data_IF_965187521842
#
_entry.id   IF_965187521842
#
_cell.length_a   1.000
_cell.length_b   1.000
_cell.length_c   1.000
_cell.angle_alpha   90.00
_cell.angle_beta   90.00
_cell.angle_gamma   90.00
#
_symmetry.space_group_name_H-M   'P 1'
#
loop_
_entity.id
_entity.type
_entity.pdbx_description
1 polymer ?
#
# COMPACT_ATOMS: atom_id res chain seq x y z
N UNK A 1 -19.04 -6.31 16.73
CA UNK A 1 -17.86 -7.76 16.11
C UNK A 1 -16.66 -7.25 16.88
N UNK A 2 -15.99 -7.66 17.58
CA UNK A 2 -14.85 -8.19 18.45
C UNK A 2 -14.41 -9.10 18.79
N UNK A 3 -14.29 -9.81 18.10
CA UNK A 3 -14.49 -11.33 18.09
C UNK A 3 -13.07 -12.10 17.04
N UNK A 4 -12.31 -11.61 16.99
CA UNK A 4 -11.17 -12.54 16.17
C UNK A 4 -9.44 -11.93 16.51
N UNK A 5 -9.79 -10.75 17.35
CA UNK A 5 -8.14 -9.83 17.89
C UNK A 5 -7.66 -10.87 19.72
N UNK A 6 -8.34 -11.48 20.06
CA UNK A 6 -8.40 -12.29 21.06
C UNK A 6 -7.78 -13.75 21.14
N UNK A 7 -7.52 -14.06 19.91
CA UNK A 7 -6.49 -15.30 19.88
C UNK A 7 -5.15 -15.09 19.92
N UNK A 8 -5.07 -14.96 21.78
CA UNK A 8 -3.87 -15.34 21.97
C UNK A 8 -2.32 -15.64 21.32
N UNK A 9 -1.31 -14.36 21.12
CA UNK A 9 -0.15 -15.01 20.81
C UNK A 9 0.07 -15.15 19.08
N UNK A 10 -0.54 -14.54 18.53
CA UNK A 10 0.31 -14.41 17.25
C UNK A 10 0.57 -13.11 17.16
N UNK A 11 1.50 -13.34 17.60
CA UNK A 11 2.09 -11.92 17.76
C UNK A 11 2.88 -11.21 16.20
N UNK A 12 2.85 -9.35 16.70
CA UNK A 12 3.18 -8.63 15.41
C UNK A 12 3.80 -9.02 14.31
N UNK A 13 4.48 -10.44 14.32
CA UNK A 13 4.99 -10.99 13.23
C UNK A 13 4.80 -12.06 12.53
N UNK A 14 3.58 -12.76 13.25
CA UNK A 14 3.01 -13.46 12.55
C UNK A 14 1.85 -13.22 11.72
N UNK A 15 1.05 -12.03 11.81
CA UNK A 15 0.46 -11.14 11.25
C UNK A 15 1.00 -10.62 9.79
N UNK A 16 2.22 -10.36 9.62
CA UNK A 16 2.70 -9.85 8.74
C UNK A 16 3.52 -11.10 7.76
N UNK A 17 3.43 -12.27 8.71
CA UNK A 17 4.30 -13.21 7.73
C UNK A 17 2.78 -13.92 7.26
N UNK A 18 1.81 -14.21 7.67
CA UNK A 18 0.29 -14.70 6.91
C UNK A 18 -0.10 -13.85 6.00
N UNK A 19 0.08 -12.18 6.17
CA UNK A 19 0.08 -11.59 5.19
C UNK A 19 1.05 -11.55 3.85
N UNK A 20 2.21 -11.95 3.84
CA UNK A 20 3.11 -12.03 2.72
C UNK A 20 2.60 -13.39 2.30
N UNK A 21 2.61 -14.24 3.52
CA UNK A 21 2.37 -15.65 2.28
C UNK A 21 1.19 -15.54 1.38
N UNK A 22 0.15 -15.02 2.11
CA UNK A 22 -1.67 -14.91 1.19
C UNK A 22 -1.09 -14.61 0.28
N UNK A 23 -0.39 -13.07 0.43
CA UNK A 23 0.12 -12.26 -0.79
C UNK A 23 0.57 -12.95 -1.85
N UNK A 24 1.73 -13.96 -1.88
CA UNK A 24 2.49 -14.49 -2.40
C UNK A 24 1.81 -15.56 -3.94
N UNK A 25 0.73 -16.06 -3.11
CA UNK A 25 -0.11 -17.21 -4.34
C UNK A 25 -0.72 -15.90 -5.26
N UNK A 26 -1.55 -14.84 -5.24
CA UNK A 26 -2.17 -14.13 -6.19
C UNK A 26 -0.99 -13.25 -7.18
N UNK A 27 0.29 -12.63 -6.42
CA UNK A 27 1.42 -12.12 -7.16
C UNK A 27 1.94 -13.22 -7.62
N UNK A 28 2.27 -14.25 -7.68
CA UNK A 28 2.54 -15.41 -8.55
C UNK A 28 1.95 -15.70 -9.26
N UNK A 29 0.57 -15.52 -9.43
CA UNK A 29 -0.41 -16.03 -10.48
C UNK A 29 -0.38 -14.80 -11.44
N UNK A 30 0.04 -13.68 -10.89
CA UNK A 30 -0.34 -12.96 -11.84
C UNK A 30 0.95 -12.47 -12.51
N UNK A 31 2.07 -12.86 -11.89
CA UNK A 31 3.41 -12.56 -12.58
C UNK A 31 3.11 -13.47 -13.99
N UNK A 32 2.60 -15.21 -13.77
CA UNK A 32 2.63 -15.88 -14.77
C UNK A 32 1.34 -15.50 -15.86
N UNK A 33 0.63 -15.07 -15.37
CA UNK A 33 0.02 -14.12 -16.56
C UNK A 33 -0.13 -12.64 -17.51
N UNK A 34 1.23 -12.34 -16.66
CA UNK A 34 1.41 -10.79 -17.08
C UNK A 34 2.88 -11.42 -18.28
N UNK A 35 3.60 -12.32 -17.77
CA UNK A 35 4.78 -12.70 -18.59
C UNK A 35 5.82 -11.99 -17.93
N UNK A 36 5.93 -11.97 -16.98
CA UNK A 36 6.62 -10.73 -15.95
C UNK A 36 7.77 -11.46 -16.13
N UNK A 37 8.15 -12.46 -15.95
CA UNK A 37 9.19 -13.54 -16.04
C UNK A 37 10.37 -13.43 -17.17
N UNK A 38 9.56 -13.05 -18.37
CA UNK A 38 10.44 -12.91 -19.54
C UNK A 38 10.62 -11.81 -19.75
N UNK A 39 9.89 -11.06 -19.13
CA UNK A 39 10.76 -9.43 -19.33
C UNK A 39 12.03 -9.25 -18.39
N UNK A 40 11.69 -9.33 -17.00
CA UNK A 40 12.77 -9.62 -16.09
C UNK A 40 14.60 -10.55 -16.90
N UNK A 41 13.62 -11.61 -17.20
CA UNK A 41 14.85 -12.83 -17.72
C UNK A 41 15.89 -11.97 -19.09
N UNK A 42 14.71 -11.13 -19.90
CA UNK A 42 15.61 -10.57 -21.18
C UNK A 42 16.20 -9.33 -20.15
N UNK A 43 15.49 -8.37 -19.82
CA UNK A 43 16.92 -7.09 -19.04
C UNK A 43 17.43 -7.73 -18.50
N UNK A 44 18.02 -9.19 -17.64
CA UNK A 44 19.22 -9.60 -17.10
C UNK A 44 20.45 -9.77 -17.95
N UNK A 45 19.83 -9.97 -19.17
CA UNK A 45 20.84 -10.63 -20.38
C UNK A 45 20.86 -9.67 -21.01
N UNK A 46 19.90 -8.93 -21.45
CA UNK A 46 20.44 -7.22 -22.14
C UNK A 46 21.07 -6.07 -21.61
N UNK A 47 20.85 -6.24 -20.53
CA UNK A 47 21.83 -4.86 -19.90
C UNK A 47 22.93 -5.09 -18.48
N UNK A 48 22.45 -6.52 -18.01
CA UNK A 48 23.82 -7.02 -16.83
C UNK A 48 22.95 -6.36 -15.92
N UNK A 49 23.11 -7.29 -14.59
CA UNK A 49 22.90 -6.71 -13.41
C UNK A 49 23.92 -5.63 -13.15
N UNK A 50 23.08 -4.24 -12.86
CA UNK A 50 24.14 -3.26 -12.35
C UNK A 50 24.51 -3.58 -10.68
N UNK A 51 25.23 -2.89 -10.10
CA UNK A 51 25.46 -2.65 -8.92
C UNK A 51 24.31 -1.55 -8.37
N UNK A 52 24.14 -0.29 -9.08
CA UNK A 52 22.73 0.53 -8.58
C UNK A 52 21.58 0.15 -8.90
N UNK A 53 21.35 -0.94 -9.74
CA UNK A 53 20.16 -1.67 -9.73
C UNK A 53 19.51 -2.98 -8.35
N UNK A 54 20.94 -2.93 -8.04
CA UNK A 54 20.79 -3.95 -6.69
C UNK A 54 20.48 -3.28 -5.46
N UNK A 55 21.24 -2.01 -5.21
CA UNK A 55 21.26 -1.55 -4.58
C UNK A 55 19.83 -0.70 -4.43
N UNK A 56 19.11 -0.33 -5.47
CA UNK A 56 17.55 0.35 -5.25
C UNK A 56 16.38 -0.84 -5.07
N UNK A 57 17.07 -2.23 -5.63
CA UNK A 57 16.44 -3.02 -5.13
C UNK A 57 15.78 -3.59 -3.93
N UNK A 58 17.41 -3.82 -3.64
CA UNK A 58 17.33 -3.58 -2.17
C UNK A 58 16.70 -3.01 -1.28
N UNK A 59 16.90 -1.40 -1.11
CA UNK A 59 16.23 -0.39 -0.73
C UNK A 59 14.76 -0.50 -1.06
N UNK A 60 14.19 -0.64 -2.12
CA UNK A 60 13.18 -0.99 -2.09
C UNK A 60 12.19 -2.04 -1.36
N UNK A 61 12.82 -3.34 -0.70
CA UNK A 61 12.61 -3.85 -0.41
C UNK A 61 12.36 -3.87 1.02
N UNK A 62 13.41 -2.98 1.56
CA UNK A 62 13.62 -2.70 3.23
C UNK A 62 11.86 -1.35 3.41
N UNK A 63 12.36 -0.48 2.43
CA UNK A 63 10.69 0.61 2.65
C UNK A 63 10.10 -0.11 2.35
N UNK A 64 9.67 -1.23 1.34
CA UNK A 64 8.21 -1.97 1.46
C UNK A 64 7.73 -3.11 2.84
N UNK A 65 9.04 -3.27 3.53
CA UNK A 65 9.04 -4.22 4.53
C UNK A 65 8.76 -2.74 5.38
N UNK A 66 9.03 -2.08 5.54
CA UNK A 66 8.87 -0.85 6.53
C UNK A 66 8.01 -0.24 6.70
N UNK A 67 6.97 0.52 5.43
CA UNK A 67 5.90 0.23 5.01
C UNK A 67 4.69 -0.63 5.60
N UNK A 68 4.93 -1.89 4.99
CA UNK A 68 3.83 -2.79 5.94
C UNK A 68 3.71 -3.05 7.52
N UNK A 69 4.98 -3.28 7.93
CA UNK A 69 4.75 -2.86 9.61
C UNK A 69 4.06 -1.83 10.21
N UNK A 70 4.83 -0.57 9.34
CA UNK A 70 4.13 0.63 9.82
C UNK A 70 2.47 0.23 9.99
N UNK A 71 2.18 -0.30 9.06
CA UNK A 71 0.21 -0.13 8.06
C UNK A 71 -0.17 -1.26 9.69
N UNK A 72 0.68 -2.31 9.79
CA UNK A 72 0.01 -3.12 10.79
C UNK A 72 0.08 -2.79 12.27
N UNK A 73 1.37 -1.95 12.76
CA UNK A 73 1.32 -1.39 13.77
C UNK A 73 0.67 -0.09 13.94
N UNK A 74 0.44 0.89 12.70
CA UNK A 74 -0.97 1.83 13.31
C UNK A 74 -2.09 1.18 13.07
N UNK A 75 -2.37 -0.25 13.05
CA UNK A 75 -3.86 -0.54 12.77
C UNK A 75 -4.08 -1.45 14.45
N UNK A 76 -2.61 -1.46 15.17
CA UNK A 76 -3.01 -2.11 16.45
C UNK A 76 -3.25 -1.13 17.58
N UNK A 77 -2.16 0.57 17.41
CA UNK A 77 -2.65 1.14 18.07
C UNK A 77 -3.80 2.34 18.04
N UNK A 78 -4.22 2.27 16.49
CA UNK A 78 -5.18 3.07 16.31
C UNK A 78 -6.19 2.33 15.90
N UNK A 79 -7.63 3.46 16.21
CA UNK A 79 -8.91 2.44 16.32
C UNK A 79 -9.21 1.94 14.77
N UNK A 80 -9.94 0.68 14.36
CA UNK A 80 -10.06 0.10 12.80
C UNK A 80 -10.56 1.40 12.17
N UNK A 81 -11.17 2.55 12.54
CA UNK A 81 -11.92 3.71 12.00
C UNK A 81 -11.06 4.40 11.16
N UNK A 82 -9.77 4.56 11.82
CA UNK A 82 -8.74 5.63 11.65
C UNK A 82 -7.64 5.23 10.97
N UNK A 83 -7.80 4.16 11.15
CA UNK A 83 -6.73 3.27 10.03
C UNK A 83 -7.37 3.05 8.53
N UNK A 84 -8.42 3.20 8.52
CA UNK A 84 -9.63 2.91 7.52
C UNK A 84 -9.27 5.38 6.42
N UNK A 85 -9.40 5.91 7.26
CA UNK A 85 -9.11 7.66 6.89
C UNK A 85 -7.50 7.14 6.78
N UNK A 86 -6.82 7.05 7.01
CA UNK A 86 -5.78 7.27 7.25
C UNK A 86 -4.82 6.90 5.60
N UNK A 87 -5.28 5.36 4.87
CA UNK A 87 -5.47 4.96 4.06
C UNK A 87 -5.49 5.57 2.61
N UNK A 88 -6.01 6.08 2.41
CA UNK A 88 -6.98 7.37 1.61
C UNK A 88 -6.11 8.93 1.35
N UNK A 89 -5.92 9.18 2.82
CA UNK A 89 -4.90 10.56 3.05
C UNK A 89 -3.41 10.12 2.52
N UNK A 90 -2.80 8.83 2.90
CA UNK A 90 -1.55 8.66 2.49
C UNK A 90 -1.30 8.45 1.33
N UNK A 91 -2.10 7.93 0.55
CA UNK A 91 -1.90 7.84 -1.26
C UNK A 91 -2.09 9.24 -1.50
N UNK A 92 -2.95 10.38 -1.15
CA UNK A 92 -3.22 11.45 -1.75
C UNK A 92 -2.13 12.30 -1.75
N UNK A 93 -1.47 12.46 -0.66
CA UNK A 93 -0.03 12.56 -0.17
C UNK A 93 0.86 12.32 -1.07
N UNK A 94 1.20 11.22 -1.40
CA UNK A 94 2.01 10.62 -1.84
C UNK A 94 1.95 11.13 -3.64
N UNK A 95 0.14 10.89 -4.23
CA UNK A 95 0.18 11.25 -5.21
C UNK A 95 0.26 12.88 -5.34
N UNK A 96 0.30 13.88 -4.67
CA UNK A 96 0.76 15.21 -4.48
C UNK A 96 2.43 15.79 -4.54
N UNK A 97 2.75 14.52 -3.78
CA UNK A 97 4.33 14.88 -3.48
C UNK A 97 5.14 14.35 -5.20
N UNK A 98 4.50 13.18 -5.61
CA UNK A 98 4.51 12.41 -6.73
C UNK A 98 4.55 13.94 -8.08
N UNK A 99 3.30 14.93 -8.00
CA UNK A 99 3.16 14.84 -8.97
C UNK A 99 4.15 16.96 -8.85
N UNK A 100 4.71 16.87 -7.75
CA UNK A 100 5.28 18.10 -7.67
C UNK A 100 7.06 17.53 -7.69
N UNK A 101 7.60 16.22 -7.08
CA UNK A 101 8.59 15.81 -7.52
C UNK A 101 9.49 15.12 -8.48
N UNK A 102 8.27 15.17 -9.36
CA UNK A 102 8.67 14.12 -10.64
C UNK A 102 8.87 15.13 -12.06
N UNK A 103 8.60 16.41 -11.27
CA UNK A 103 9.64 16.90 -13.11
C UNK A 103 8.53 16.96 -14.48
N UNK A 104 8.04 15.92 -15.21
CA UNK A 104 7.49 15.09 -16.15
C UNK A 104 6.02 15.43 -16.39
N UNK A 105 5.75 15.51 -15.16
CA UNK A 105 4.05 15.01 -14.63
C UNK A 105 3.16 15.80 -15.58
N UNK A 106 2.60 15.67 -16.97
CA UNK A 106 1.66 15.54 -18.02
C UNK A 106 -0.02 16.19 -17.20
N UNK A 107 -0.02 17.17 -16.90
CA UNK A 107 -1.29 17.39 -15.92
C UNK A 107 -2.49 17.10 -16.81
N UNK A 108 -2.80 15.69 -16.94
CA UNK A 108 -4.04 15.33 -17.19
C UNK A 108 -5.17 15.62 -16.29
N UNK A 109 -6.54 15.71 -17.49
CA UNK A 109 -7.97 16.20 -16.48
C UNK A 109 -8.51 14.93 -15.33
N UNK A 110 -8.19 14.20 -15.87
CA UNK A 110 -8.08 12.26 -15.20
C UNK A 110 -7.73 12.32 -14.24
N UNK A 111 -6.57 12.66 -13.24
CA UNK A 111 -5.69 12.88 -12.55
C UNK A 111 -6.29 14.14 -11.58
N UNK A 112 -6.47 15.33 -11.79
CA UNK A 112 -7.33 16.10 -11.24
C UNK A 112 -8.53 15.68 -10.61
N UNK A 113 -9.56 15.06 -11.53
CA UNK A 113 -10.58 14.48 -11.23
C UNK A 113 -10.67 13.34 -10.23
N UNK A 114 -9.61 12.53 -10.47
CA UNK A 114 -9.84 11.18 -9.68
C UNK A 114 -9.23 11.13 -8.55
N UNK A 115 -8.24 12.93 -7.93
CA UNK A 115 -7.58 13.20 -7.11
C UNK A 115 -9.04 13.98 -5.78
N UNK A 116 -10.16 14.56 -6.71
CA UNK A 116 -10.75 15.50 -6.18
C UNK A 116 -11.99 14.43 -5.60
N UNK A 117 -12.53 13.63 -6.70
CA UNK A 117 -13.49 12.69 -5.91
C UNK A 117 -12.94 11.67 -4.90
N UNK A 118 -11.42 11.06 -4.67
CA UNK A 118 -10.77 10.30 -3.85
C UNK A 118 -10.89 11.15 -2.13
N UNK A 119 -10.60 12.49 -2.35
CA UNK A 119 -11.00 13.51 -1.23
C UNK A 119 -12.42 13.49 -0.79
N UNK A 120 -13.67 13.63 -2.06
CA UNK A 120 -14.85 13.72 -1.47
C UNK A 120 -15.25 12.25 -0.89
N UNK A 121 -15.07 10.63 -1.40
CA UNK A 121 -14.98 9.47 -1.28
C UNK A 121 -14.59 9.41 0.53
N UNK A 122 -13.16 10.33 0.82
CA UNK A 122 -12.84 9.99 2.20
C UNK A 122 -13.67 10.71 2.96
N UNK A 123 -13.86 12.00 3.11
CA UNK A 123 -14.18 12.59 3.49
C UNK A 123 -16.22 12.37 3.97
N UNK A 124 -16.74 11.71 3.19
CA UNK A 124 -18.33 11.11 3.47
C UNK A 124 -18.33 9.56 4.19
N UNK A 125 -16.86 8.58 3.46
CA UNK A 125 -16.72 7.50 4.53
C UNK A 125 -16.66 7.76 6.06
N UNK A 126 -15.73 9.11 6.42
CA UNK A 126 -15.47 9.87 7.74
C UNK A 126 -16.72 10.22 8.22
N UNK A 127 -17.55 11.22 7.73
CA UNK A 127 -19.16 11.70 7.76
C UNK A 127 -19.86 10.28 8.10
N UNK A 128 -20.08 9.34 7.09
CA UNK A 128 -20.87 8.80 7.60
C UNK A 128 -20.40 7.69 8.77
N UNK A 129 -18.98 7.57 8.67
CA UNK A 129 -18.98 6.41 10.00
C UNK A 129 -18.97 7.21 11.11
N UNK A 130 -18.61 8.32 11.21
CA UNK A 130 -18.88 9.24 12.96
C UNK A 130 -20.56 9.32 13.09
N UNK A 131 -21.56 9.34 11.79
CA UNK A 131 -22.71 9.24 11.93
C UNK A 131 -23.25 7.89 12.77
N UNK A 132 -22.84 6.46 12.41
CA UNK A 132 -22.93 5.63 12.54
C UNK A 132 -22.18 5.17 14.10
N UNK A 133 -21.62 5.73 14.74
CA UNK A 133 -21.19 6.28 15.95
C UNK A 133 -22.36 6.88 16.60
N UNK A 134 -23.04 6.33 17.20
CA UNK A 134 -24.23 6.74 17.88
C UNK A 134 -23.51 7.12 19.21
N UNK A 135 -23.55 7.99 20.28
CA UNK A 135 -22.79 8.41 21.91
C UNK A 135 -23.04 7.26 22.93
N UNK A 136 -21.74 6.58 22.93
CA UNK A 136 -22.14 5.18 23.73
C UNK A 136 -21.09 6.10 24.85
#
# INVERSE_FOLDING_TARGET
>A
MKQKLEAKELGKYGLLYYNALFMLLPVIALAIFTDEFDKVSDFIISKGITWPVIICFLLSCICGFLLNYSVVLCTHYNSALTTACIGPIKNLFVTYVGMFSSGDYIFQWTNFIGINVSVLGSILYTYVTFRMKPFE
#
